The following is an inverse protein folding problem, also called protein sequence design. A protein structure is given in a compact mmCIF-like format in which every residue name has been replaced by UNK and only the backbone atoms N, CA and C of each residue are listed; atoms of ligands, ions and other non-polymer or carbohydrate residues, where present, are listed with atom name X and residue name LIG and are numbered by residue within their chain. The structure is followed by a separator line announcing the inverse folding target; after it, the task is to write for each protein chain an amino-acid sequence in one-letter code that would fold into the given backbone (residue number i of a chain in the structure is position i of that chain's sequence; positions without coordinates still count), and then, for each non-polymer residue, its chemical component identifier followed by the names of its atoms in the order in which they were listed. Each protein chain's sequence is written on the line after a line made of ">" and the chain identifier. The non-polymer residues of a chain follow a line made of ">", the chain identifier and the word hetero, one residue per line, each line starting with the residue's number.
data_IF_975850506628
#
_entry.id   IF_975850506628
#
_cell.length_a   1.000
_cell.length_b   1.000
_cell.length_c   1.000
_cell.angle_alpha   90.00
_cell.angle_beta   90.00
_cell.angle_gamma   90.00
#
_symmetry.space_group_name_H-M   'P 1'
#
loop_
_entity.id
_entity.type
_entity.pdbx_description
1 polymer ?
#
# COMPACT_ATOMS: atom_id res chain seq x y z
N UNK A 1 -0.49 22.56 -21.89
CA UNK A 1 0.06 21.73 -21.73
C UNK A 1 1.94 22.75 -21.11
N UNK A 2 2.06 22.44 -19.55
CA UNK A 2 3.90 23.12 -19.37
C UNK A 2 4.29 21.93 -19.17
N UNK A 3 5.07 21.78 -19.76
CA UNK A 3 6.45 20.93 -20.20
C UNK A 3 7.16 21.67 -18.66
N UNK A 4 6.94 21.31 -17.18
CA UNK A 4 8.37 21.54 -16.62
C UNK A 4 9.63 20.94 -17.21
N UNK A 5 10.37 21.59 -17.71
CA UNK A 5 11.97 21.29 -17.39
C UNK A 5 12.38 20.13 -15.96
N UNK A 6 11.88 19.19 -16.53
CA UNK A 6 13.00 18.85 -15.04
C UNK A 6 14.57 18.77 -16.09
N UNK A 7 15.43 19.84 -14.98
CA UNK A 7 16.48 19.63 -15.17
C UNK A 7 16.79 18.56 -14.11
N UNK A 8 17.57 17.53 -15.04
CA UNK A 8 18.45 16.53 -14.52
C UNK A 8 19.21 16.93 -13.57
N UNK A 9 18.24 17.09 -11.92
CA UNK A 9 18.62 16.87 -10.63
C UNK A 9 19.09 15.85 -10.45
N UNK A 10 20.92 15.21 -10.65
CA UNK A 10 21.50 14.26 -10.31
C UNK A 10 20.85 13.89 -9.13
N UNK A 11 20.26 12.24 -9.13
CA UNK A 11 19.41 12.58 -8.26
C UNK A 11 20.83 12.42 -6.80
N UNK A 12 20.53 12.98 -5.33
CA UNK A 12 21.33 12.88 -4.43
C UNK A 12 21.71 11.74 -3.72
N UNK A 13 22.96 11.23 -3.65
CA UNK A 13 23.68 10.49 -3.24
C UNK A 13 22.52 9.21 -1.87
N UNK A 14 21.92 10.15 -1.52
CA UNK A 14 20.86 9.67 -0.47
C UNK A 14 19.54 9.65 -1.24
N UNK A 15 19.25 9.94 -1.98
CA UNK A 15 17.69 9.09 -2.77
C UNK A 15 18.17 8.14 -3.63
N UNK A 16 19.19 8.04 -4.14
CA UNK A 16 20.29 6.84 -4.84
C UNK A 16 20.26 5.71 -4.07
N UNK A 17 20.36 6.29 -2.83
CA UNK A 17 20.58 4.61 -1.57
C UNK A 17 19.15 3.82 -1.48
N UNK A 18 18.39 5.28 -0.90
CA UNK A 18 16.71 4.69 -0.64
C UNK A 18 16.29 3.80 -1.38
N UNK A 19 16.78 3.89 -3.14
CA UNK A 19 16.12 3.75 -4.45
C UNK A 19 16.92 2.24 -4.27
N UNK A 20 18.31 2.03 -4.27
CA UNK A 20 18.91 0.40 -4.16
C UNK A 20 18.53 0.13 -3.02
N UNK A 21 18.18 0.63 -1.66
CA UNK A 21 17.90 -0.20 -0.27
C UNK A 21 16.73 -1.00 -0.90
N UNK A 22 15.48 0.01 -1.18
CA UNK A 22 14.23 -0.14 -1.12
C UNK A 22 14.03 -1.68 -2.57
N UNK A 23 15.10 -1.75 -3.61
CA UNK A 23 15.36 -2.49 -4.36
C UNK A 23 15.72 -3.81 -4.07
N UNK A 24 16.61 -3.53 -3.17
CA UNK A 24 17.24 -4.77 -2.19
C UNK A 24 16.46 -5.28 -1.12
N UNK A 25 14.98 -4.82 -0.78
CA UNK A 25 14.41 -5.71 0.28
C UNK A 25 13.27 -6.20 -0.70
N UNK A 26 13.01 -5.59 -2.35
CA UNK A 26 11.63 -6.05 -3.46
C UNK A 26 12.62 -7.32 -3.97
N UNK A 27 13.62 -7.23 -4.13
CA UNK A 27 14.70 -8.30 -4.72
C UNK A 27 14.39 -9.35 -3.53
N UNK A 28 14.71 -9.38 -2.55
CA UNK A 28 14.57 -10.28 -1.09
C UNK A 28 12.93 -10.55 -0.68
N UNK A 29 12.23 -10.20 -0.95
CA UNK A 29 10.53 -9.85 -0.83
C UNK A 29 9.84 -11.31 -1.08
N UNK A 30 10.80 -12.07 -1.56
CA UNK A 30 10.32 -13.87 -2.41
C UNK A 30 10.64 -14.53 -1.24
N UNK A 31 11.54 -14.11 0.01
CA UNK A 31 12.10 -15.11 0.87
C UNK A 31 11.18 -14.85 2.04
N UNK A 32 10.21 -14.44 2.12
CA UNK A 32 9.14 -14.41 3.11
C UNK A 32 8.52 -15.60 3.05
N UNK A 33 8.81 -16.24 4.01
CA UNK A 33 8.18 -17.78 3.89
C UNK A 33 6.60 -17.54 4.82
N UNK A 34 5.54 -18.36 4.35
CA UNK A 34 4.48 -18.66 4.76
C UNK A 34 4.29 -18.16 6.55
N UNK A 35 5.42 -19.27 7.16
CA UNK A 35 5.71 -19.34 8.27
C UNK A 35 5.81 -18.12 8.66
N UNK A 36 6.94 -16.82 8.15
CA UNK A 36 7.34 -15.89 8.98
C UNK A 36 5.95 -14.65 8.36
N UNK A 37 5.26 -14.71 7.89
CA UNK A 37 3.76 -14.27 7.64
C UNK A 37 2.80 -14.47 8.77
N UNK A 38 2.45 -15.97 8.48
CA UNK A 38 1.98 -16.50 9.85
C UNK A 38 2.62 -16.08 11.40
N UNK A 39 3.89 -15.63 11.79
CA UNK A 39 4.42 -15.34 12.94
C UNK A 39 3.88 -13.59 13.11
N UNK A 40 3.56 -12.95 12.25
CA UNK A 40 2.93 -11.81 12.39
C UNK A 40 4.47 -10.70 12.10
N UNK A 41 3.71 -9.32 12.11
CA UNK A 41 4.99 -8.55 12.11
C UNK A 41 5.97 -8.01 12.45
N UNK A 42 6.26 -8.85 13.88
CA UNK A 42 7.96 -8.44 14.02
C UNK A 42 8.20 -9.48 13.55
N UNK A 43 8.28 -11.04 13.40
CA UNK A 43 8.79 -11.95 12.25
C UNK A 43 9.69 -11.38 10.65
N UNK A 44 8.28 -10.49 10.30
CA UNK A 44 8.47 -9.93 9.03
C UNK A 44 10.03 -8.62 9.24
N UNK A 45 9.44 -7.64 10.11
CA UNK A 45 10.67 -7.08 10.43
C UNK A 45 11.67 -7.29 10.41
N UNK A 46 11.73 -8.66 11.85
CA UNK A 46 13.19 -9.12 11.90
C UNK A 46 13.69 -10.28 10.53
N UNK A 47 13.25 -9.90 9.54
CA UNK A 47 13.84 -10.27 8.42
C UNK A 47 14.32 -9.24 7.76
N UNK A 48 13.56 -8.23 7.70
CA UNK A 48 14.08 -7.06 7.10
C UNK A 48 15.19 -6.48 7.64
N UNK A 49 15.25 -6.77 8.86
CA UNK A 49 16.29 -5.89 9.68
C UNK A 49 17.71 -6.74 9.49
N UNK A 50 17.90 -7.63 9.27
CA UNK A 50 18.92 -8.83 8.68
C UNK A 50 19.21 -7.94 7.26
N UNK A 51 18.68 -7.84 6.48
CA UNK A 51 18.73 -7.32 5.20
C UNK A 51 19.40 -6.09 5.72
N UNK A 52 18.74 -5.10 5.93
CA UNK A 52 19.00 -4.07 6.49
C UNK A 52 20.27 -3.82 6.91
N UNK A 53 20.65 -4.45 7.72
CA UNK A 53 22.03 -4.27 8.81
C UNK A 53 23.24 -4.49 7.82
N UNK A 54 22.95 -5.87 6.70
CA UNK A 54 23.81 -6.09 6.19
C UNK A 54 24.71 -4.86 4.71
N UNK A 55 22.90 -4.06 4.36
CA UNK A 55 23.27 -3.07 3.12
C UNK A 55 23.92 -1.78 3.98
N UNK A 56 23.49 -1.67 5.33
CA UNK A 56 24.11 -0.34 5.90
C UNK A 56 24.82 -0.56 5.63
N UNK A 57 26.13 -1.32 6.26
CA UNK A 57 27.35 -0.92 6.46
C UNK A 57 28.05 -0.60 5.13
N UNK A 58 27.39 -1.16 3.82
CA UNK A 58 27.86 -0.79 2.37
C UNK A 58 27.83 0.64 2.59
N UNK A 59 27.03 1.37 3.02
CA UNK A 59 25.87 2.49 2.21
C UNK A 59 27.23 3.58 3.36
N UNK A 60 28.04 3.12 4.75
CA UNK A 60 29.00 3.40 5.69
C UNK A 60 29.97 4.08 4.69
N UNK A 61 30.54 3.29 4.13
CA UNK A 61 31.56 3.11 3.18
C UNK A 61 30.97 4.27 2.10
N UNK A 62 29.81 3.83 1.74
CA UNK A 62 29.15 4.82 -0.02
C UNK A 62 29.53 6.06 0.32
N UNK A 63 29.15 6.11 1.63
CA UNK A 63 29.13 8.10 2.11
C UNK A 63 30.36 8.93 2.54
N UNK A 64 31.81 7.77 3.09
CA UNK A 64 32.80 8.29 3.46
C UNK A 64 33.89 8.66 2.38
N UNK A 65 33.29 7.67 0.98
CA UNK A 65 33.85 8.13 -0.30
C UNK A 65 33.22 8.92 -1.03
N UNK A 66 32.12 9.30 -0.80
CA UNK A 66 31.28 10.39 -1.68
C UNK A 66 31.76 11.53 -0.87
N UNK A 67 31.66 11.82 -0.09
CA UNK A 67 31.45 13.17 1.32
C UNK A 67 32.72 13.21 1.81
N UNK A 68 33.87 13.10 1.61
CA UNK A 68 35.19 13.35 2.36
C UNK A 68 35.04 14.83 2.96
N UNK A 69 34.34 15.56 2.77
CA UNK A 69 34.76 17.07 3.48
C UNK A 69 34.09 16.76 5.28
N UNK A 70 32.98 15.86 5.38
CA UNK A 70 32.37 16.24 6.20
C UNK A 70 33.36 15.62 7.31
N UNK A 71 33.46 16.57 8.88
CA UNK A 71 34.07 15.79 10.10
C UNK A 71 33.30 14.22 10.28
N UNK A 72 34.39 13.20 11.07
CA UNK A 72 34.08 12.29 11.39
C UNK A 72 33.00 12.51 12.68
N UNK A 73 32.50 13.88 13.65
CA UNK A 73 31.77 13.70 14.21
C UNK A 73 30.15 13.61 13.47
N UNK A 74 30.09 14.64 12.27
CA UNK A 74 29.44 15.25 11.70
C UNK A 74 28.69 13.25 10.86
N UNK A 75 29.45 12.99 10.33
CA UNK A 75 29.00 11.86 9.33
C UNK A 75 28.83 10.63 10.64
N UNK A 76 29.00 10.33 11.99
CA UNK A 76 28.70 9.20 12.34
C UNK A 76 26.81 9.96 13.27
N UNK A 77 27.13 11.02 13.53
CA UNK A 77 25.74 11.72 13.92
C UNK A 77 24.67 11.54 12.70
N UNK A 78 24.96 11.56 12.02
CA UNK A 78 23.95 11.67 10.75
C UNK A 78 23.75 10.49 10.26
N UNK A 79 24.55 9.09 10.25
CA UNK A 79 24.93 7.87 10.50
C UNK A 79 23.49 7.00 10.75
N UNK A 80 23.41 7.71 12.24
CA UNK A 80 22.94 7.18 13.90
C UNK A 80 21.59 7.83 13.41
N UNK A 81 21.24 9.09 12.81
CA UNK A 81 19.57 9.79 12.37
C UNK A 81 19.36 9.16 11.45
N UNK A 82 19.68 8.58 10.18
CA UNK A 82 19.06 8.13 9.27
C UNK A 82 18.94 5.93 9.71
N UNK A 83 20.03 5.81 10.60
CA UNK A 83 19.90 4.21 11.10
C UNK A 83 18.19 4.61 11.90
N UNK A 84 18.33 5.43 12.65
CA UNK A 84 16.99 5.41 13.59
C UNK A 84 15.60 5.50 12.51
N UNK A 85 15.94 6.24 10.99
CA UNK A 85 14.40 6.68 10.54
C UNK A 85 14.42 5.31 9.70
N UNK A 86 14.99 4.88 9.42
CA UNK A 86 15.24 3.51 8.63
C UNK A 86 14.46 2.38 10.09
N UNK A 87 15.10 2.25 10.96
CA UNK A 87 14.55 1.20 12.11
C UNK A 87 12.96 1.70 12.52
N UNK A 88 12.69 2.56 12.72
CA UNK A 88 12.00 3.13 13.75
C UNK A 88 10.35 3.16 12.86
N UNK A 89 10.97 3.68 11.13
CA UNK A 89 9.76 4.07 10.58
C UNK A 89 9.86 3.35 9.25
N UNK A 90 10.78 3.58 8.44
CA UNK A 90 10.69 2.83 7.07
C UNK A 90 10.31 1.45 7.14
N UNK A 91 11.52 0.68 7.74
CA UNK A 91 10.96 -1.04 7.72
C UNK A 91 9.80 -1.10 8.50
N UNK A 92 9.50 -0.68 9.37
CA UNK A 92 7.56 -0.98 9.85
C UNK A 92 7.01 -0.61 8.53
N UNK A 93 6.72 0.53 8.45
CA UNK A 93 5.82 0.61 7.04
C UNK A 93 6.00 -0.09 5.64
N UNK A 94 7.57 -0.26 5.51
CA UNK A 94 7.47 -1.36 4.50
C UNK A 94 7.08 -2.62 4.48
N UNK A 95 7.00 -3.26 5.39
CA UNK A 95 7.18 -4.37 6.16
C UNK A 95 5.29 -4.68 6.33
N UNK A 96 4.66 -3.70 6.66
CA UNK A 96 2.99 -3.85 6.82
C UNK A 96 2.69 -3.82 5.12
N UNK A 97 2.93 -3.15 4.43
CA UNK A 97 2.66 -3.17 3.08
C UNK A 97 3.54 -4.60 2.26
N UNK A 98 4.44 -4.76 2.35
CA UNK A 98 5.46 -5.78 1.86
C UNK A 98 4.54 -7.27 2.24
N UNK A 99 3.81 -7.17 3.20
CA UNK A 99 3.45 -8.92 3.82
C UNK A 99 2.34 -8.95 3.28
N UNK A 100 1.06 -8.04 3.54
CA UNK A 100 0.22 -7.99 2.84
C UNK A 100 0.04 -8.33 1.32
N UNK A 101 0.86 -7.82 0.79
CA UNK A 101 0.98 -8.09 -0.73
C UNK A 101 1.70 -9.20 -1.17
N UNK A 102 2.84 -10.03 -0.70
CA UNK A 102 3.49 -11.11 -0.39
C UNK A 102 2.29 -12.36 -0.17
N UNK A 103 1.60 -12.12 0.79
CA UNK A 103 0.76 -12.83 1.04
C UNK A 103 -0.30 -12.83 -0.17
N UNK A 104 -1.26 -12.01 -0.83
CA UNK A 104 -1.66 -11.91 -1.80
C UNK A 104 -1.38 -12.38 -3.39
N UNK A 105 -0.38 -11.97 -3.87
CA UNK A 105 0.61 -11.95 -4.97
C UNK A 105 0.77 -14.14 -4.78
N UNK A 106 1.08 -14.77 -3.20
CA UNK A 106 1.41 -16.44 -3.45
C UNK A 106 0.05 -16.90 -3.99
N UNK A 107 -1.55 -16.58 -3.55
CA UNK A 107 -2.05 -16.91 -4.17
C UNK A 107 -2.73 -16.72 -5.52
N UNK A 108 -1.81 -15.91 -5.93
CA UNK A 108 -2.37 -15.71 -7.08
C UNK A 108 -3.65 -14.20 -7.49
N UNK A 109 -3.73 -13.58 -6.51
CA UNK A 109 -4.43 -12.79 -5.77
C UNK A 109 -5.94 -13.67 -5.57
N UNK A 110 -6.48 -14.87 -5.81
CA UNK A 110 -7.66 -15.31 -5.64
C UNK A 110 -8.18 -15.59 -3.92
N UNK A 111 -9.38 -15.09 -4.16
CA UNK A 111 -9.82 -15.71 -2.83
C UNK A 111 -9.92 -16.82 -2.73
N UNK A 112 -9.79 -17.82 -3.15
CA UNK A 112 -9.98 -19.47 -2.96
C UNK A 112 -8.96 -19.84 -2.74
N UNK A 113 -8.50 -21.33 -2.09
CA UNK A 113 -7.14 -22.20 -2.66
C UNK A 113 -6.70 -22.27 -3.97
N UNK A 114 -5.30 -22.53 -3.76
CA UNK A 114 -4.89 -22.58 -5.30
C UNK A 114 -6.22 -23.77 -6.09
N UNK A 115 -5.88 -24.48 -5.52
CA UNK A 115 -6.83 -26.12 -6.53
C UNK A 115 -8.36 -25.65 -6.59
N UNK A 116 -8.58 -24.23 -5.79
CA UNK A 116 -9.88 -24.02 -6.49
C UNK A 116 -10.19 -22.60 -7.50
N UNK A 117 -8.82 -22.02 -7.90
CA UNK A 117 -8.98 -20.58 -8.58
C UNK A 117 -10.10 -21.21 -9.65
N UNK A 118 -9.75 -22.29 -10.76
CA UNK A 118 -10.64 -22.45 -11.45
C UNK A 118 -12.32 -22.43 -11.28
N UNK A 119 -12.61 -22.53 -9.63
CA UNK A 119 -13.90 -22.40 -9.55
C UNK A 119 -14.40 -21.11 -9.45
N UNK A 120 -13.47 -20.40 -8.39
CA UNK A 120 -13.87 -18.83 -8.91
C UNK A 120 -13.93 -18.29 -10.10
N UNK A 121 -12.57 -18.70 -10.96
CA UNK A 121 -12.80 -17.93 -12.30
C UNK A 121 -14.65 -18.52 -13.06
N UNK A 122 -15.17 -19.61 -13.46
CA UNK A 122 -16.24 -20.03 -13.79
C UNK A 122 -17.56 -19.35 -12.69
N UNK A 123 -17.16 -19.14 -11.45
CA UNK A 123 -17.90 -18.54 -10.61
C UNK A 123 -18.07 -17.00 -10.95
N UNK A 124 -17.14 -16.37 -11.45
CA UNK A 124 -17.09 -14.96 -11.83
C UNK A 124 -17.47 -14.84 -13.47
N UNK A 125 -17.48 -15.82 -14.20
CA UNK A 125 -17.94 -16.09 -15.11
C UNK A 125 -19.29 -16.18 -15.54
N UNK A 126 -20.16 -17.25 -14.77
CA UNK A 126 -21.31 -17.19 -14.50
C UNK A 126 -22.02 -15.96 -13.80
N UNK A 127 -21.49 -15.48 -12.60
CA UNK A 127 -21.90 -14.00 -12.50
C UNK A 127 -21.85 -12.35 -13.36
N UNK A 128 -20.77 -12.80 -14.20
CA UNK A 128 -20.89 -11.81 -15.28
C UNK A 128 -21.66 -12.22 -16.26
N UNK A 129 -22.42 -13.32 -16.68
CA UNK A 129 -23.79 -13.99 -17.90
C UNK A 129 -24.91 -13.38 -17.06
N UNK A 130 -24.91 -13.34 -15.20
CA UNK A 130 -26.13 -13.41 -14.73
C UNK A 130 -26.46 -11.72 -14.66
N UNK A 131 -24.77 -10.86 -14.46
CA UNK A 131 -25.20 -9.38 -14.82
C UNK A 131 -26.00 -8.90 -16.02
N UNK A 132 -25.20 -9.62 -17.23
CA UNK A 132 -25.33 -9.58 -18.34
C UNK A 132 -26.30 -9.55 -18.89
N UNK A 133 -27.24 -10.81 -18.49
CA UNK A 133 -28.79 -11.11 -18.60
C UNK A 133 -29.72 -10.03 -18.01
N UNK A 134 -29.59 -9.41 -16.55
CA UNK A 134 -30.02 -8.37 -15.95
C UNK A 134 -29.93 -7.01 -16.89
N UNK A 135 -28.82 -6.44 -17.58
CA UNK A 135 -29.16 -5.73 -18.10
C UNK A 135 -29.96 -5.64 -19.28
N UNK A 136 -30.19 -6.72 -19.88
CA UNK A 136 -31.46 -6.98 -21.37
C UNK A 136 -32.86 -7.10 -20.63
N UNK A 137 -32.78 -6.71 -19.51
CA UNK A 137 -34.12 -7.48 -18.61
C UNK A 137 -34.33 -5.78 -18.44
N UNK A 138 -33.47 -4.68 -18.56
CA UNK A 138 -33.59 -3.38 -17.63
C UNK A 138 -34.21 -2.76 -18.80
N UNK A 139 -35.48 -2.03 -18.32
CA UNK A 139 -36.09 -1.11 -19.31
C UNK A 139 -36.10 0.03 -20.06
N UNK A 140 -34.39 0.73 -18.88
CA UNK A 140 -33.49 1.96 -19.74
C UNK A 140 -32.44 1.74 -20.22
N UNK A 141 -32.23 0.61 -20.41
CA UNK A 141 -30.91 0.49 -21.49
C UNK A 141 -31.46 -0.05 -22.88
N UNK A 142 -31.31 0.68 -23.93
CA UNK A 142 -31.75 0.30 -25.26
C UNK A 142 -30.72 -0.57 -26.08
N UNK A 143 -30.34 -2.06 -25.04
CA UNK A 143 -29.61 -2.75 -26.01
C UNK A 143 -30.66 -3.82 -26.18
N UNK A 144 -30.74 -4.13 -27.55
CA UNK A 144 -31.95 -5.27 -28.22
C UNK A 144 -31.43 -6.63 -28.56
N UNK A 145 -29.78 -6.81 -28.39
CA UNK A 145 -29.45 -7.79 -28.91
C UNK A 145 -28.67 -8.65 -27.78
N UNK A 146 -29.30 -9.73 -27.76
CA UNK A 146 -28.70 -11.06 -26.57
C UNK A 146 -27.35 -11.53 -26.60
N UNK A 147 -26.72 -11.47 -27.97
CA UNK A 147 -25.20 -11.25 -27.67
C UNK A 147 -24.53 -10.45 -26.29
N UNK A 148 -24.78 -9.25 -25.49
CA UNK A 148 -24.53 -8.45 -25.14
C UNK A 148 -23.95 -9.24 -23.73
N UNK A 149 -24.93 -10.60 -23.93
CA UNK A 149 -24.50 -11.44 -22.36
C UNK A 149 -22.96 -12.15 -22.39
N UNK A 150 -22.74 -12.38 -23.80
CA UNK A 150 -21.32 -12.59 -23.83
C UNK A 150 -20.11 -12.04 -23.77
N UNK A 151 -19.78 -10.92 -23.63
CA UNK A 151 -18.86 -9.99 -23.10
C UNK A 151 -18.89 -9.38 -21.76
N UNK A 152 -20.20 -9.57 -21.11
CA UNK A 152 -20.55 -9.81 -19.82
C UNK A 152 -19.61 -11.27 -19.21
N UNK A 153 -20.03 -12.09 -19.78
CA UNK A 153 -19.44 -13.32 -19.38
C UNK A 153 -17.99 -13.27 -19.19
N UNK A 154 -17.34 -12.93 -20.51
CA UNK A 154 -16.14 -12.87 -20.87
C UNK A 154 -15.29 -11.83 -19.55
N UNK A 155 -16.13 -10.37 -19.56
CA UNK A 155 -15.32 -9.70 -18.48
C UNK A 155 -15.44 -10.18 -17.10
N UNK A 156 -16.67 -10.98 -16.92
CA UNK A 156 -16.36 -11.94 -15.31
C UNK A 156 -15.60 -12.68 -15.40
N UNK A 157 -15.02 -13.28 -16.77
CA UNK A 157 -13.64 -14.45 -16.44
C UNK A 157 -12.71 -13.51 -16.67
N UNK A 158 -12.51 -12.40 -17.12
CA UNK A 158 -11.65 -11.73 -16.78
C UNK A 158 -10.80 -11.00 -15.50
N UNK A 159 -12.16 -10.98 -15.11
CA UNK A 159 -11.98 -10.26 -13.70
C UNK A 159 -11.19 -10.53 -12.44
N UNK A 160 -11.04 -12.04 -12.43
CA UNK A 160 -9.64 -12.32 -11.16
C UNK A 160 -8.30 -11.45 -11.67
N UNK A 161 -8.09 -11.56 -13.36
CA UNK A 161 -6.89 -10.67 -13.95
C UNK A 161 -6.54 -9.41 -13.05
N UNK A 162 -7.99 -8.75 -13.93
CA UNK A 162 -8.31 -7.52 -13.81
C UNK A 162 -7.79 -7.04 -12.18
N UNK A 163 -8.15 -7.89 -11.78
CA UNK A 163 -7.89 -7.49 -9.92
C UNK A 163 -6.85 -7.62 -9.13
N UNK A 164 -5.76 -8.48 -9.99
CA UNK A 164 -4.43 -8.82 -9.49
C UNK A 164 -3.89 -8.04 -10.47
N UNK A 165 -3.99 -7.44 -11.69
CA UNK A 165 -3.42 -5.80 -11.69
C UNK A 165 -3.78 -4.76 -11.32
N UNK A 166 -4.86 -4.63 -10.73
CA UNK A 166 -5.03 -3.49 -9.87
C UNK A 166 -4.37 -3.50 -8.83
N UNK A 167 -4.05 -4.75 -7.81
CA UNK A 167 -3.72 -4.76 -6.51
C UNK A 167 -2.19 -4.74 -6.99
N UNK A 168 -1.76 -4.95 -8.29
CA UNK A 168 -0.07 -4.31 -8.50
C UNK A 168 0.39 -3.06 -8.72
N UNK A 169 -0.97 -2.36 -9.16
CA UNK A 169 -0.73 -1.06 -9.50
C UNK A 169 -0.75 0.14 -8.19
N UNK A 170 -1.64 -0.85 -7.21
CA UNK A 170 -1.94 0.12 -6.01
C UNK A 170 -0.61 0.04 -5.22
N UNK A 171 0.05 -1.55 -5.35
CA UNK A 171 1.36 -1.72 -4.96
C UNK A 171 2.54 -0.82 -4.79
N UNK A 172 2.44 -0.62 -6.58
CA UNK A 172 3.45 0.04 -7.21
C UNK A 172 3.52 1.73 -6.53
N UNK A 173 2.42 2.08 -6.23
CA UNK A 173 1.77 3.59 -5.66
C UNK A 173 2.17 3.74 -4.67
N UNK A 174 1.93 2.82 -3.90
CA UNK A 174 2.06 2.86 -2.64
C UNK A 174 3.23 2.81 -2.00
N UNK A 175 4.45 2.20 -2.56
CA UNK A 175 5.79 2.03 -3.03
C UNK A 175 5.91 2.77 -3.07
N UNK A 176 6.05 3.35 -4.08
CA UNK A 176 6.34 4.56 -4.63
C UNK A 176 6.31 5.80 -3.65
N UNK A 177 4.68 6.01 -2.88
CA UNK A 177 4.78 7.05 -2.16
C UNK A 177 5.56 7.17 -1.00
N UNK A 178 5.89 5.49 -0.61
CA UNK A 178 6.90 5.38 0.56
C UNK A 178 8.23 5.71 0.37
N UNK A 179 8.90 5.65 -0.95
CA UNK A 179 9.73 6.58 -1.86
C UNK A 179 10.06 7.59 -1.05
N UNK A 180 8.93 8.61 -2.06
CA UNK A 180 9.11 9.75 -2.21
C UNK A 180 8.37 10.85 -0.49
N UNK A 181 8.51 9.81 -0.33
CA UNK A 181 7.57 10.82 1.31
C UNK A 181 9.56 10.42 2.15
N UNK A 182 10.36 9.49 2.04
CA UNK A 182 11.57 8.85 2.55
C UNK A 182 12.75 9.70 1.85
N UNK A 183 12.62 10.06 0.81
CA UNK A 183 13.38 10.69 0.04
C UNK A 183 13.42 12.50 0.16
N UNK A 184 12.16 12.71 0.41
CA UNK A 184 11.89 14.26 0.93
C UNK A 184 12.39 14.42 2.39
N UNK A 185 12.41 13.51 3.30
CA UNK A 185 12.94 13.69 4.58
C UNK A 185 14.38 13.76 4.76
N UNK A 186 15.04 12.81 3.73
CA UNK A 186 16.42 12.84 3.44
C UNK A 186 16.79 13.91 3.08
N UNK A 187 16.30 14.19 1.82
CA UNK A 187 16.90 15.53 1.36
C UNK A 187 16.43 16.73 2.77
N UNK A 188 15.85 16.68 3.36
CA UNK A 188 15.48 17.52 4.48
C UNK A 188 16.80 17.53 5.57
N UNK A 189 17.53 16.23 5.82
CA UNK A 189 18.41 16.27 6.92
C UNK A 189 19.39 16.19 5.92
N UNK A 190 20.04 16.20 5.16
CA UNK A 190 20.99 16.76 4.30
C UNK A 190 21.28 17.98 3.82
N UNK A 191 19.89 19.01 3.28
CA UNK A 191 19.89 20.19 3.77
C UNK A 191 20.39 20.68 5.17
N UNK A 192 19.67 20.49 6.29
CA UNK A 192 20.49 20.81 7.73
C UNK A 192 21.40 20.51 7.72
N UNK A 193 22.28 19.58 7.26
CA UNK A 193 23.48 19.31 7.78
C UNK A 193 24.52 20.13 7.08
N UNK A 194 24.29 20.64 5.45
CA UNK A 194 24.56 21.47 4.52
C UNK A 194 24.76 22.63 5.32
N UNK A 195 23.73 23.19 5.62
CA UNK A 195 23.61 24.28 6.16
C UNK A 195 24.39 24.80 7.54
N UNK A 196 23.80 23.95 8.79
CA UNK A 196 24.06 24.28 10.17
C UNK A 196 25.55 23.09 10.88
N UNK A 197 25.77 22.38 9.79
CA UNK A 197 26.79 21.52 10.93
C UNK A 197 26.49 20.63 11.82
N UNK A 198 25.71 20.94 12.34
CA UNK A 198 24.98 19.76 13.29
C UNK A 198 23.23 19.89 13.28
N UNK A 199 22.96 18.78 13.69
CA UNK A 199 21.26 18.51 13.33
C UNK A 199 20.76 18.88 14.67
N UNK A 200 19.70 20.18 13.99
CA UNK A 200 19.14 20.45 14.91
C UNK A 200 18.16 20.06 15.36
N UNK A 201 17.94 19.50 16.37
CA UNK A 201 17.02 18.89 17.79
C UNK A 201 15.42 18.94 17.47
N UNK A 202 15.05 20.18 16.78
CA UNK A 202 13.69 20.40 16.31
C UNK A 202 13.23 19.44 15.36
N UNK A 203 13.94 18.96 14.42
CA UNK A 203 13.51 18.17 13.31
C UNK A 203 13.12 16.68 13.87
N UNK A 204 13.66 16.40 15.12
CA UNK A 204 13.26 15.10 15.95
C UNK A 204 11.77 14.93 16.44
N UNK A 205 11.41 16.23 16.69
CA UNK A 205 9.82 16.83 16.94
C UNK A 205 8.59 16.55 15.97
N UNK A 206 9.49 16.87 15.00
CA UNK A 206 8.63 17.01 13.54
C UNK A 206 8.59 15.94 12.66
N UNK A 207 9.66 15.26 12.41
CA UNK A 207 9.38 14.08 11.68
C UNK A 207 8.70 12.80 12.41
N UNK A 208 8.66 12.51 13.48
CA UNK A 208 7.95 11.54 13.70
C UNK A 208 5.84 11.87 13.44
N UNK A 209 5.56 12.73 13.66
CA UNK A 209 3.89 12.68 13.66
C UNK A 209 3.64 12.73 12.35
N UNK A 210 4.54 13.58 11.69
CA UNK A 210 4.41 13.34 10.23
C UNK A 210 4.50 11.90 9.15
N UNK A 211 5.37 11.08 9.59
CA UNK A 211 5.65 9.67 8.71
C UNK A 211 4.75 8.96 9.40
N UNK A 212 4.22 9.28 10.44
CA UNK A 212 3.07 8.25 10.81
C UNK A 212 2.07 9.02 10.48
N UNK A 213 1.31 9.81 10.29
CA UNK A 213 0.45 10.61 9.93
C UNK A 213 0.20 10.19 8.00
N UNK A 214 1.18 9.74 7.40
CA UNK A 214 1.41 9.45 5.90
C UNK A 214 1.18 8.16 5.80
N UNK A 215 1.68 7.13 7.52
CA UNK A 215 1.70 5.71 7.11
C UNK A 215 0.35 5.47 7.60
N UNK A 216 -0.65 6.08 8.75
CA UNK A 216 -1.97 5.92 8.60
C UNK A 216 -2.80 6.59 7.30
N UNK A 217 -2.51 7.80 7.12
CA UNK A 217 -3.34 8.14 5.72
C UNK A 217 -3.53 7.12 4.54
N UNK A 218 -2.74 5.94 4.54
CA UNK A 218 -2.57 4.68 3.84
C UNK A 218 -3.51 3.51 4.14
N UNK A 219 -3.47 3.55 5.87
CA UNK A 219 -4.38 3.08 6.64
C UNK A 219 -6.25 3.17 6.06
N UNK A 220 -6.16 4.56 6.65
CA UNK A 220 -8.02 5.23 6.28
C UNK A 220 -8.08 5.13 4.97
N UNK A 221 -7.46 4.81 3.76
CA UNK A 221 -7.86 5.00 2.00
C UNK A 221 -9.04 3.29 2.25
N UNK A 222 -8.43 2.65 2.97
CA UNK A 222 -8.50 1.08 2.80
C UNK A 222 -9.38 0.34 3.81
N UNK A 223 -10.01 1.38 5.21
CA UNK A 223 -10.48 0.99 6.08
C UNK A 223 -12.15 1.48 5.39
N UNK A 224 -12.10 2.88 4.67
CA UNK A 224 -13.45 3.14 3.88
C UNK A 224 -13.46 1.63 2.38
N UNK A 225 -12.28 0.61 2.60
CA UNK A 225 -12.79 0.18 1.15
C UNK A 225 -13.11 -1.52 2.07
N UNK A 226 -12.53 -1.96 2.99
CA UNK A 226 -12.91 -3.13 3.93
C UNK A 226 -13.86 -2.92 4.98
N UNK A 227 -14.29 -1.58 5.54
CA UNK A 227 -15.15 -1.80 6.18
C UNK A 227 -16.66 -1.71 5.78
N UNK A 228 -16.80 -1.74 4.39
CA UNK A 228 -18.14 -1.93 3.85
C UNK A 228 -18.75 -3.55 3.19
N UNK A 229 -17.98 -4.37 4.34
CA UNK A 229 -18.48 -6.08 3.20
C UNK A 229 -19.47 -6.25 4.59
N UNK A 230 -20.97 -6.36 4.11
CA UNK A 230 -21.92 -7.60 4.69
C UNK A 230 -22.44 -6.67 5.68
N UNK A 231 -21.60 -6.92 7.11
CA UNK A 231 -22.60 -6.91 8.19
C UNK A 231 -23.11 -5.64 8.75
N UNK A 232 -22.63 -4.17 7.99
CA UNK A 232 -23.36 -2.61 8.38
C UNK A 232 -24.12 -2.32 7.87
N UNK A 233 -24.48 -2.85 6.36
CA UNK A 233 -25.47 -2.59 5.52
C UNK A 233 -26.85 -3.43 5.93
N UNK A 234 -26.29 -4.52 6.54
CA UNK A 234 -27.43 -5.25 7.15
C UNK A 234 -28.09 -4.66 8.21
N UNK A 235 -27.52 -4.64 9.13
CA UNK A 235 -27.53 -3.72 10.86
C UNK A 235 -28.44 -1.85 10.56
N UNK A 236 -28.17 -1.19 9.73
CA UNK A 236 -28.36 -0.20 9.08
C UNK A 236 -30.53 -0.52 8.71
N UNK A 237 -30.47 -1.31 7.86
CA UNK A 237 -31.71 -2.01 7.32
C UNK A 237 -32.25 -2.62 8.61
N UNK A 238 -32.10 -3.19 9.06
CA UNK A 238 -32.88 -3.67 10.54
C UNK A 238 -32.89 -2.56 11.31
N UNK A 239 -32.27 -1.76 11.65
CA UNK A 239 -32.53 -0.37 12.46
C UNK A 239 -33.74 0.66 11.65
N UNK A 240 -33.85 0.93 9.87
CA UNK A 240 -34.47 1.62 9.16
C UNK A 240 -35.91 1.11 9.15
N UNK A 241 -35.92 -0.24 9.72
CA UNK A 241 -37.00 -1.23 9.27
C UNK A 241 -37.89 -1.29 10.49
N UNK A 242 -37.26 -1.08 11.80
CA UNK A 242 -38.02 -0.90 13.37
C UNK A 242 -38.58 0.31 13.73
N UNK A 243 -37.92 1.47 13.06
CA UNK A 243 -38.12 2.73 12.72
C UNK A 243 -39.27 3.49 11.74
N UNK A 244 -39.15 2.54 11.01
CA UNK A 244 -40.37 2.74 10.11
C UNK A 244 -42.27 2.18 10.89
N UNK A 245 -41.87 0.88 11.09
CA UNK A 245 -43.01 0.02 12.23
C UNK A 245 -43.55 0.67 13.39
N UNK A 246 -42.49 1.49 13.68
CA UNK A 246 -42.72 2.11 15.03
C UNK A 246 -43.65 3.26 14.59
N UNK A 247 -43.14 4.01 13.64
CA UNK A 247 -44.30 5.16 12.97
C UNK A 247 -45.26 4.97 12.12
N UNK A 248 -45.48 3.86 11.83
CA UNK A 248 -46.87 3.12 11.19
C UNK A 248 -47.52 2.57 12.80
N UNK A 249 -46.95 1.99 13.70
CA UNK A 249 -47.86 1.88 14.61
C UNK A 249 -48.43 3.17 15.16
N UNK A 250 -47.24 4.32 15.44
CA UNK A 250 -47.84 5.60 15.76
C UNK A 250 -49.22 6.15 15.42
N UNK A 251 -48.53 6.46 13.53
CA UNK A 251 -50.22 6.60 12.65
C UNK A 251 -51.09 5.85 13.21
N UNK A 252 -51.46 4.64 13.14
CA UNK A 252 -52.35 3.81 13.29
C UNK A 252 -53.26 4.10 14.84
N UNK A 253 -52.31 4.77 15.82
CA UNK A 253 -53.53 4.74 17.07
C UNK A 253 -53.93 6.36 17.30
N UNK A 254 -53.49 7.30 16.43
CA UNK A 254 -53.96 8.74 16.44
C UNK A 254 -55.54 8.96 15.13
N UNK A 255 -56.00 7.57 14.24
CA UNK A 255 -57.11 7.70 13.78
C UNK A 255 -58.25 6.58 14.57
#
# INVERSE_FOLDING_TARGET
>A
MRRRRALELVPSPLERYVDTLIQSFEDRRNGLTEATIAAGEDACQRFFFEIYEREFERLRRLFEDEEPHLSESALASWSDEIDRLFRTVVIPAYVRLAMRFTSRERNDFYLTRSSLHPVERIGFALLGMVIGGFVLVAPFIPIWQREWILPFMLAGLLFPNLRAYLAIRRYEAELNRLVVSVGREMLRLEQAYSTYGEPIGELKALTKPRLVAHARSADDVDDASALKTGDEVDDRRRRGRDDLEKRILEQRKDD
#
